data_IF_263229779065
#
_entry.id   IF_263229779065
#
_cell.length_a   1.000
_cell.length_b   1.000
_cell.length_c   1.000
_cell.angle_alpha   90.00
_cell.angle_beta   90.00
_cell.angle_gamma   90.00
#
_symmetry.space_group_name_H-M   'P 1'
#
loop_
_entity.id
_entity.type
_entity.pdbx_description
1 polymer ?
#
# COMPACT_ATOMS: atom_id res chain seq x y z
N UNK A 1 15.32 2.18 -11.00
CA UNK A 1 14.57 1.37 -9.74
C UNK A 1 15.01 -0.18 -9.46
N UNK A 2 15.70 -0.57 -8.84
CA UNK A 2 15.53 -2.00 -8.72
C UNK A 2 13.69 -2.56 -8.89
N UNK A 3 13.58 -3.70 -9.34
CA UNK A 3 12.60 -4.62 -9.55
C UNK A 3 11.76 -4.34 -8.17
N UNK A 4 10.38 -4.74 -8.18
CA UNK A 4 9.80 -5.02 -6.50
C UNK A 4 10.21 -6.40 -6.28
N UNK A 5 10.62 -7.39 -6.96
CA UNK A 5 10.81 -8.73 -6.70
C UNK A 5 11.87 -8.52 -5.61
N UNK A 6 13.14 -7.92 -6.22
CA UNK A 6 14.53 -7.94 -5.25
C UNK A 6 14.58 -7.18 -4.10
N UNK A 7 13.62 -6.26 -4.25
CA UNK A 7 13.18 -4.89 -3.04
C UNK A 7 12.63 -5.94 -1.67
N UNK A 8 11.83 -6.92 -2.11
CA UNK A 8 11.06 -7.48 -1.49
C UNK A 8 12.08 -9.24 -0.88
N UNK A 9 12.79 -9.56 -1.58
CA UNK A 9 13.63 -10.59 -1.30
C UNK A 9 14.87 -9.93 -0.17
N UNK A 10 15.44 -8.58 -0.68
CA UNK A 10 16.43 -8.09 0.14
C UNK A 10 15.44 -7.73 1.59
N UNK A 11 14.75 -7.26 1.33
CA UNK A 11 13.89 -7.23 2.76
C UNK A 11 13.81 -8.34 4.00
N UNK A 12 13.07 -9.34 3.27
CA UNK A 12 13.46 -10.98 3.64
C UNK A 12 14.45 -11.36 4.27
N UNK A 13 15.80 -11.40 3.41
CA UNK A 13 16.62 -11.46 3.80
C UNK A 13 17.28 -10.72 4.88
N UNK A 14 17.11 -9.57 5.44
CA UNK A 14 17.26 -8.99 6.46
C UNK A 14 16.67 -9.11 7.70
N UNK A 15 15.33 -9.24 6.90
CA UNK A 15 14.09 -9.68 8.40
C UNK A 15 14.60 -10.82 8.89
N UNK A 16 15.00 -11.82 8.59
CA UNK A 16 15.41 -13.13 8.83
C UNK A 16 16.99 -13.27 9.81
N UNK A 17 17.94 -12.44 9.27
CA UNK A 17 18.92 -11.51 9.65
C UNK A 17 18.85 -10.82 11.17
N UNK A 18 17.36 -10.97 11.23
CA UNK A 18 17.08 -9.44 12.57
C UNK A 18 18.08 -8.06 12.28
N UNK A 19 18.24 -7.73 10.69
CA UNK A 19 19.21 -6.86 10.25
C UNK A 19 18.68 -5.42 10.38
N UNK A 20 18.59 -4.20 10.51
CA UNK A 20 17.80 -2.85 10.10
C UNK A 20 17.44 -2.93 8.61
N UNK A 21 16.46 -2.12 8.47
CA UNK A 21 15.79 -1.82 7.42
C UNK A 21 16.65 -0.52 7.67
N UNK A 22 17.17 0.25 6.25
CA UNK A 22 17.37 1.66 6.02
C UNK A 22 16.72 2.00 4.78
N UNK A 23 16.44 3.46 5.18
CA UNK A 23 15.93 3.78 3.92
C UNK A 23 14.70 3.35 2.77
N UNK A 24 14.16 2.87 4.07
CA UNK A 24 12.48 2.48 3.25
C UNK A 24 11.95 3.57 2.72
N UNK A 25 11.51 4.58 3.10
CA UNK A 25 10.56 5.83 2.54
C UNK A 25 11.40 5.79 1.37
N UNK A 26 12.12 5.72 0.61
CA UNK A 26 12.46 5.99 -0.67
C UNK A 26 11.68 4.48 -1.50
N UNK A 27 12.20 3.44 -1.43
CA UNK A 27 10.96 2.21 -1.56
C UNK A 27 9.97 2.73 -2.13
N UNK A 28 9.26 3.35 -1.81
CA UNK A 28 7.61 3.95 -1.81
C UNK A 28 7.61 4.42 -3.06
N UNK A 29 8.86 4.98 -3.43
CA UNK A 29 8.39 5.65 -5.22
C UNK A 29 8.46 4.61 -6.17
N UNK A 30 8.60 3.34 -5.69
CA UNK A 30 9.04 2.69 -6.68
C UNK A 30 7.13 1.88 -7.42
N UNK A 31 6.92 2.50 -8.79
CA UNK A 31 5.64 2.04 -9.31
C UNK A 31 5.30 0.21 -8.72
N UNK A 32 6.37 0.20 -9.30
CA UNK A 32 6.43 -2.00 -9.05
C UNK A 32 5.56 -2.28 -8.12
N UNK A 33 6.34 -1.95 -6.64
CA UNK A 33 5.42 -2.12 -5.46
C UNK A 33 4.41 -1.46 -5.24
N UNK A 34 3.89 -0.28 -6.10
CA UNK A 34 2.15 -0.12 -5.65
C UNK A 34 1.25 -1.42 -6.86
N UNK A 35 1.74 -2.01 -7.65
CA UNK A 35 1.18 -2.83 -8.65
C UNK A 35 1.53 -3.93 -8.09
N UNK A 36 2.25 -4.44 -7.29
CA UNK A 36 2.22 -5.64 -6.97
C UNK A 36 1.01 -5.51 -5.62
N UNK A 37 1.51 -3.82 -4.68
CA UNK A 37 0.21 -4.10 -3.80
C UNK A 37 -1.14 -4.05 -4.05
N UNK A 38 -1.80 -3.31 -5.48
CA UNK A 38 -2.55 -3.49 -5.54
C UNK A 38 -3.29 -4.76 -6.10
N UNK A 39 -2.18 -6.01 -6.67
CA UNK A 39 -2.91 -7.22 -6.72
C UNK A 39 -3.01 -7.91 -6.00
N UNK A 40 -2.48 -7.94 -4.71
CA UNK A 40 -2.60 -8.20 -2.84
C UNK A 40 -4.14 -7.72 -2.72
N UNK A 41 -4.27 -6.54 -2.58
CA UNK A 41 -5.42 -5.77 -1.93
C UNK A 41 -6.76 -6.08 -2.49
N UNK A 42 -6.46 -5.60 -4.31
CA UNK A 42 -8.08 -5.86 -4.91
C UNK A 42 -8.50 -7.70 -4.33
N UNK A 43 -7.70 -8.56 -4.25
CA UNK A 43 -8.15 -9.80 -3.62
C UNK A 43 -8.77 -10.13 -2.15
N UNK A 44 -8.68 -9.27 -1.79
CA UNK A 44 -9.33 -9.57 0.13
C UNK A 44 -10.90 -9.52 -0.52
N UNK A 45 -11.31 -9.90 0.62
CA UNK A 45 -12.48 -10.04 1.11
C UNK A 45 -13.30 -8.43 1.59
N UNK A 46 -13.74 -7.90 1.17
CA UNK A 46 -14.07 -6.38 1.82
C UNK A 46 -13.37 -5.52 0.86
N UNK A 47 -12.52 -5.98 -0.41
CA UNK A 47 -12.24 -4.62 -0.99
C UNK A 47 -12.82 -3.64 -1.83
N UNK A 48 -13.76 -4.28 -1.76
CA UNK A 48 -14.84 -3.03 -2.98
C UNK A 48 -15.83 -2.84 -1.58
N UNK A 49 -15.47 -2.70 -0.39
CA UNK A 49 -15.76 -1.51 1.07
C UNK A 49 -15.32 -0.85 1.02
N UNK A 50 -16.09 0.27 0.99
CA UNK A 50 -15.35 2.06 1.00
C UNK A 50 -15.30 2.02 2.46
N UNK A 51 -14.27 2.84 2.59
CA UNK A 51 -13.33 3.51 3.36
C UNK A 51 -14.01 4.80 3.68
N UNK A 52 -13.12 5.62 4.45
CA UNK A 52 -13.70 7.10 4.48
C UNK A 52 -13.72 7.98 3.42
N UNK A 53 -13.67 7.76 1.96
CA UNK A 53 -13.69 7.96 0.56
C UNK A 53 -14.45 7.26 0.09
N UNK A 54 -15.24 7.19 -1.18
CA UNK A 54 -16.19 6.22 -1.72
C UNK A 54 -15.01 5.66 -3.10
N UNK A 55 -13.89 5.64 -2.55
CA UNK A 55 -13.25 4.99 -3.18
C UNK A 55 -12.92 3.55 -3.47
N UNK A 56 -12.74 2.92 -4.34
CA UNK A 56 -12.48 1.50 -4.23
C UNK A 56 -11.30 1.53 -4.87
N UNK A 57 -10.75 -0.28 -4.59
CA UNK A 57 -9.43 -0.26 -5.45
C UNK A 57 -9.99 -0.54 -7.29
N UNK A 58 -11.05 0.02 -7.94
CA UNK A 58 -11.60 0.09 -9.14
C UNK A 58 -11.45 1.45 -9.97
N UNK A 59 -10.94 2.02 -8.61
CA UNK A 59 -10.48 3.70 -8.79
C UNK A 59 -9.33 3.91 -8.84
N UNK A 60 -8.39 3.09 -9.28
CA UNK A 60 -7.08 2.88 -8.65
C UNK A 60 -6.51 2.86 -10.47
N UNK A 61 -5.70 3.93 -10.56
CA UNK A 61 -4.76 4.00 -12.17
C UNK A 61 -3.03 4.23 -12.00
N UNK A 62 -2.87 3.92 -13.11
CA UNK A 62 -1.04 4.50 -12.98
C UNK A 62 -0.88 6.19 -13.23
N UNK A 63 -1.91 7.00 -13.30
CA UNK A 63 -1.73 8.41 -13.11
C UNK A 63 -2.26 8.76 -11.68
N UNK A 64 -2.85 7.93 -10.40
CA UNK A 64 -3.18 8.18 -9.46
C UNK A 64 -2.21 7.62 -8.80
N UNK A 65 -1.40 6.34 -9.35
CA UNK A 65 -0.32 5.42 -8.58
C UNK A 65 0.88 6.46 -8.75
N UNK A 66 1.24 7.02 -9.82
CA UNK A 66 1.80 8.27 -10.15
C UNK A 66 1.61 9.52 -8.98
N UNK A 67 0.70 10.22 -9.23
CA UNK A 67 0.55 11.49 -8.16
C UNK A 67 0.88 11.39 -6.69
N UNK A 68 0.42 9.61 -5.98
CA UNK A 68 0.79 9.17 -4.71
C UNK A 68 2.20 9.59 -4.34
N UNK A 69 3.37 8.69 -5.57
CA UNK A 69 4.35 9.17 -5.39
C UNK A 69 5.14 10.36 -5.73
N UNK A 70 4.17 11.07 -6.41
CA UNK A 70 4.89 12.46 -6.41
C UNK A 70 4.39 13.51 -5.22
N UNK A 71 3.38 13.23 -4.20
CA UNK A 71 3.20 13.87 -3.13
C UNK A 71 3.82 12.85 -2.05
N UNK A 72 4.46 11.77 -1.94
CA UNK A 72 5.18 11.21 -0.91
C UNK A 72 6.66 11.66 -1.38
N UNK A 73 7.37 11.91 -2.53
CA UNK A 73 8.58 12.33 -2.70
C UNK A 73 8.47 13.49 -1.81
N UNK A 74 7.73 14.82 -2.50
CA UNK A 74 7.13 15.98 -1.76
C UNK A 74 7.04 16.19 -0.05
N UNK A 75 6.81 14.48 0.41
CA UNK A 75 6.16 14.52 1.42
C UNK A 75 4.90 15.17 1.93
N UNK A 76 4.41 15.69 1.39
CA UNK A 76 2.63 16.17 0.77
C UNK A 76 1.46 15.39 1.19
N UNK A 77 1.89 14.04 1.02
CA UNK A 77 1.08 12.60 0.76
C UNK A 77 0.72 12.57 2.37
N UNK A 78 -0.92 12.94 2.33
CA UNK A 78 -1.93 12.73 3.13
C UNK A 78 -2.55 11.54 3.57
N UNK A 79 -2.25 11.13 4.55
CA UNK A 79 -2.75 9.46 5.32
C UNK A 79 -4.78 9.62 5.38
N UNK A 80 -5.50 9.42 5.00
CA UNK A 80 -6.86 9.05 5.82
C UNK A 80 -7.25 8.21 6.92
N UNK A 81 -7.80 9.11 7.73
CA UNK A 81 -7.98 8.21 8.53
C UNK A 81 -8.82 7.01 8.25
N UNK A 82 -8.95 5.60 9.72
CA UNK A 82 -9.71 4.29 9.11
C UNK A 82 -11.06 4.90 9.76
N UNK A 83 -12.02 4.39 8.37
CA UNK A 83 -13.50 4.34 8.66
C UNK A 83 -14.04 3.49 9.85
N UNK A 84 -14.62 3.90 11.21
CA UNK A 84 -15.56 3.26 12.14
C UNK A 84 -16.55 2.40 11.93
N UNK A 85 -16.74 1.17 11.66
CA UNK A 85 -17.75 0.27 11.17
C UNK A 85 -18.07 -0.87 12.47
N UNK A 86 -19.72 -0.44 12.76
CA UNK A 86 -19.79 -1.43 13.81
C UNK A 86 -20.71 -2.72 13.07
N UNK A 87 -19.77 -4.31 13.06
CA UNK A 87 -20.00 -5.11 12.37
C UNK A 87 -20.86 -6.07 13.30
N UNK A 88 -22.11 -6.14 13.55
CA UNK A 88 -22.86 -7.14 14.43
C UNK A 88 -22.04 -8.64 14.17
N UNK A 89 -21.95 -9.33 15.12
CA UNK A 89 -21.29 -10.44 15.50
C UNK A 89 -22.66 -11.56 14.85
N UNK A 90 -22.02 -12.65 14.65
CA UNK A 90 -23.57 -13.51 14.55
C UNK A 90 -24.14 -13.74 15.95
N UNK A 91 -24.17 -13.95 17.45
CA UNK A 91 -24.33 -13.79 18.90
C UNK A 91 -24.51 -12.75 19.18
N UNK A 92 -23.82 -11.50 19.08
CA UNK A 92 -24.25 -10.69 20.05
C UNK A 92 -22.99 -10.19 20.10
#
# INVERSE_FOLDING_TARGET
MRNADTILELIRERGSKRLPLERVYKLLFNRDLFLMAYGKIYRNAGAMTHGVTDETPDGMSLDKIGAIIEALRYERYQWFPARRTHIPKKNG
#
